data_IF_211249783278
#
_entry.id   IF_211249783278
#
_cell.length_a   1.000
_cell.length_b   1.000
_cell.length_c   1.000
_cell.angle_alpha   90.00
_cell.angle_beta   90.00
_cell.angle_gamma   90.00
#
_symmetry.space_group_name_H-M   'P 1'
#
loop_
_entity.id
_entity.type
_entity.pdbx_description
1 polymer ?
#
# COMPACT_ATOMS: atom_id res chain seq x y z
N UNK A 1 -36.76 24.11 -42.30
CA UNK A 1 -36.09 22.98 -41.50
C UNK A 1 -35.54 23.01 -40.14
N UNK A 2 -36.05 23.58 -39.22
CA UNK A 2 -36.92 23.50 -38.43
C UNK A 2 -36.10 21.63 -37.93
N UNK A 3 -35.76 21.55 -36.70
CA UNK A 3 -35.45 22.20 -35.06
C UNK A 3 -35.15 21.11 -34.25
N UNK A 4 -34.35 21.27 -33.47
CA UNK A 4 -33.83 20.57 -32.57
C UNK A 4 -33.10 20.92 -31.05
N UNK A 5 -33.95 21.61 -30.35
CA UNK A 5 -34.07 21.95 -28.85
C UNK A 5 -33.76 20.44 -28.59
N UNK A 6 -31.94 20.42 -27.72
CA UNK A 6 -32.09 19.19 -26.33
C UNK A 6 -31.59 20.28 -25.24
N UNK A 7 -32.10 20.25 -24.68
CA UNK A 7 -32.23 20.65 -23.12
C UNK A 7 -30.50 19.97 -22.36
N UNK A 8 -30.90 20.95 -21.14
CA UNK A 8 -29.56 20.56 -20.20
C UNK A 8 -29.78 19.19 -19.25
N UNK A 9 -28.56 19.11 -19.05
CA UNK A 9 -28.63 17.64 -18.27
C UNK A 9 -27.79 18.85 -16.90
N UNK A 10 -28.86 18.48 -15.80
CA UNK A 10 -28.24 18.77 -14.73
C UNK A 10 -27.17 17.60 -14.08
N UNK A 11 -26.26 17.75 -13.36
CA UNK A 11 -25.41 16.92 -12.83
C UNK A 11 -24.57 17.54 -11.78
N UNK A 12 -24.82 17.87 -10.52
CA UNK A 12 -24.45 17.46 -9.50
C UNK A 12 -23.03 18.13 -8.99
N UNK A 13 -23.17 18.99 -8.81
CA UNK A 13 -21.56 19.90 -7.88
C UNK A 13 -21.79 19.40 -6.50
N UNK A 14 -20.49 18.88 -6.24
CA UNK A 14 -20.18 17.96 -4.95
C UNK A 14 -19.64 19.46 -4.41
N UNK A 15 -20.23 19.66 -3.82
CA UNK A 15 -19.63 20.68 -2.07
C UNK A 15 -18.63 19.59 -1.69
N UNK A 16 -17.51 20.44 -1.46
CA UNK A 16 -16.35 20.38 -0.46
C UNK A 16 -16.81 20.84 0.90
N UNK A 17 -17.02 19.23 1.55
CA UNK A 17 -17.08 19.32 3.11
C UNK A 17 -15.69 19.73 3.60
N UNK A 18 -15.26 21.05 3.80
CA UNK A 18 -14.25 21.09 4.55
C UNK A 18 -14.90 20.87 6.50
N UNK A 19 -14.35 19.58 6.98
CA UNK A 19 -14.41 19.36 8.00
C UNK A 19 -13.40 20.12 8.60
N UNK A 20 -13.23 21.06 9.72
CA UNK A 20 -12.42 21.98 10.41
C UNK A 20 -13.08 21.01 12.11
N UNK A 21 -11.84 20.37 12.34
CA UNK A 21 -12.11 19.72 13.56
C UNK A 21 -11.35 20.49 14.37
N UNK A 22 -11.31 21.64 15.60
CA UNK A 22 -11.23 21.79 16.68
C UNK A 22 -9.78 21.84 16.99
N UNK A 23 -8.63 23.03 16.60
CA UNK A 23 -7.58 23.38 17.27
C UNK A 23 -7.89 24.72 18.32
N UNK A 24 -8.37 24.46 19.95
CA UNK A 24 -8.81 24.62 20.72
C UNK A 24 -8.73 24.69 22.20
N UNK A 25 -7.95 24.38 23.18
CA UNK A 25 -8.17 24.08 24.59
C UNK A 25 -7.52 22.72 24.90
N UNK A 26 -6.12 22.70 24.39
CA UNK A 26 -5.60 21.88 25.51
C UNK A 26 -3.97 22.20 25.75
N UNK A 27 -4.05 23.21 26.79
CA UNK A 27 -3.40 23.46 27.75
C UNK A 27 -3.64 23.40 29.34
N UNK A 28 -2.75 22.99 29.81
CA UNK A 28 -3.10 22.57 31.87
C UNK A 28 -3.63 20.94 31.79
N UNK A 29 -3.06 19.99 31.35
CA UNK A 29 -3.15 18.89 32.50
C UNK A 29 -1.80 18.10 32.62
N UNK A 30 -1.78 18.67 33.58
CA UNK A 30 -0.28 18.76 34.30
C UNK A 30 0.07 16.72 33.89
N UNK A 31 0.70 16.13 33.47
CA UNK A 31 0.95 14.80 33.45
C UNK A 31 1.67 13.97 34.82
N UNK A 32 0.89 13.41 34.87
CA UNK A 32 1.57 12.81 36.50
C UNK A 32 2.92 12.24 36.12
N UNK A 33 3.69 11.92 35.11
CA UNK A 33 4.67 11.52 34.87
C UNK A 33 6.03 12.27 35.05
N UNK A 34 6.90 13.14 35.45
CA UNK A 34 7.81 13.76 36.11
C UNK A 34 8.83 13.30 34.82
N UNK A 35 10.08 14.50 34.81
CA UNK A 35 10.68 14.80 33.92
C UNK A 35 11.44 13.48 33.80
N UNK A 36 11.80 12.88 35.04
CA UNK A 36 12.62 11.06 34.84
C UNK A 36 12.02 10.41 33.76
N UNK A 37 10.93 10.54 33.65
CA UNK A 37 10.44 9.55 32.40
C UNK A 37 10.85 9.50 31.24
N UNK A 38 11.39 10.79 31.03
CA UNK A 38 11.77 11.01 29.52
C UNK A 38 13.06 10.63 29.32
N UNK A 39 14.33 10.45 30.37
CA UNK A 39 15.54 9.77 30.43
C UNK A 39 15.22 8.62 30.18
N UNK A 40 14.54 7.63 30.68
CA UNK A 40 14.32 6.21 30.86
C UNK A 40 14.19 5.56 29.19
N UNK A 41 12.79 6.06 28.72
CA UNK A 41 12.77 5.92 27.30
C UNK A 41 13.73 6.26 25.83
N UNK A 42 14.69 7.19 26.89
CA UNK A 42 15.65 7.52 25.17
C UNK A 42 16.78 6.76 25.54
N UNK A 43 17.14 6.13 26.78
CA UNK A 43 18.20 5.07 27.53
C UNK A 43 18.01 3.97 26.26
N UNK A 44 16.14 3.59 26.04
CA UNK A 44 15.89 2.16 26.26
C UNK A 44 15.47 2.00 24.55
N UNK A 45 15.15 3.17 23.53
CA UNK A 45 15.19 3.05 22.33
C UNK A 45 16.88 3.19 21.84
N UNK A 46 17.93 3.81 22.19
CA UNK A 46 19.01 3.67 21.90
C UNK A 46 19.80 2.39 21.76
N UNK A 47 19.29 1.15 22.63
CA UNK A 47 19.93 -0.06 22.61
C UNK A 47 19.30 -0.89 21.82
N UNK A 48 17.94 -0.86 21.67
CA UNK A 48 17.18 -1.33 20.69
C UNK A 48 17.42 -1.11 19.21
N UNK A 49 17.54 0.32 18.70
CA UNK A 49 18.64 0.40 17.40
C UNK A 49 19.55 0.09 17.06
N UNK A 50 20.85 -0.15 18.30
CA UNK A 50 21.76 -0.61 18.17
C UNK A 50 22.14 -1.82 17.73
N UNK A 51 21.15 -3.03 18.22
CA UNK A 51 20.86 -4.36 18.38
C UNK A 51 20.14 -4.84 16.74
N UNK A 52 19.63 -3.57 16.01
CA UNK A 52 18.32 -4.24 15.30
C UNK A 52 19.29 -4.08 13.54
N UNK A 53 20.89 -3.41 13.99
CA UNK A 53 21.27 -3.29 12.74
C UNK A 53 22.43 -4.57 11.72
N UNK A 54 22.45 -5.35 12.51
CA UNK A 54 23.30 -6.57 12.18
C UNK A 54 22.16 -7.67 11.57
N UNK A 55 21.72 -7.41 10.21
CA UNK A 55 21.27 -8.58 9.40
C UNK A 55 20.10 -8.52 9.47
N UNK A 56 19.31 -7.42 7.99
CA UNK A 56 18.47 -8.08 6.77
C UNK A 56 18.48 -7.14 5.86
N UNK A 57 20.30 -6.94 4.96
CA UNK A 57 20.39 -6.36 3.83
C UNK A 57 18.74 -6.77 2.82
N UNK A 58 19.04 -7.94 2.72
CA UNK A 58 18.45 -9.31 1.62
C UNK A 58 16.45 -8.60 2.16
N UNK A 59 16.01 -8.32 3.13
CA UNK A 59 14.94 -8.16 3.48
C UNK A 59 14.14 -6.45 3.05
N UNK A 60 15.17 -5.76 3.23
CA UNK A 60 14.63 -4.41 2.50
C UNK A 60 15.22 -4.02 1.28
N UNK A 61 15.71 -4.89 0.32
CA UNK A 61 16.01 -4.43 -1.64
C UNK A 61 14.78 -5.30 -1.52
N UNK A 62 14.26 -6.45 -0.91
CA UNK A 62 12.85 -6.69 -1.35
C UNK A 62 11.74 -6.37 -0.87
N UNK A 63 11.35 -5.54 -0.26
CA UNK A 63 10.47 -4.70 0.72
C UNK A 63 10.87 -3.52 -0.36
N UNK A 64 11.61 -2.81 -1.03
CA UNK A 64 11.38 -1.55 -1.97
C UNK A 64 11.27 -2.27 -3.54
N UNK A 65 11.65 -3.17 -3.72
CA UNK A 65 11.31 -4.30 -5.00
C UNK A 65 9.51 -3.95 -5.04
N UNK A 66 9.12 -4.60 -3.77
CA UNK A 66 7.82 -4.95 -3.48
C UNK A 66 6.78 -3.66 -3.60
N UNK A 67 7.38 -2.26 -2.99
CA UNK A 67 6.54 -0.96 -3.33
C UNK A 67 6.96 -0.27 -4.27
N UNK A 68 7.81 -0.76 -5.45
CA UNK A 68 8.04 0.19 -6.49
C UNK A 68 6.67 -0.34 -7.26
N UNK A 69 6.63 -2.29 -7.60
CA UNK A 69 6.19 -2.96 -8.24
C UNK A 69 4.31 -2.21 -7.70
N UNK A 70 4.26 -2.49 -6.25
CA UNK A 70 2.60 -1.64 -5.97
C UNK A 70 2.65 -0.65 -6.74
N UNK A 71 3.39 0.31 -6.72
CA UNK A 71 3.28 1.85 -7.32
C UNK A 71 2.51 1.45 -8.59
N UNK A 72 3.87 1.07 -9.36
CA UNK A 72 3.44 0.31 -11.16
C UNK A 72 2.31 -0.30 -11.69
N UNK A 73 1.92 -0.85 -10.82
CA UNK A 73 0.22 -2.00 -10.38
C UNK A 73 -0.39 -0.90 -10.42
N UNK A 74 -0.41 -0.26 -9.40
CA UNK A 74 -1.51 1.04 -8.85
C UNK A 74 -1.78 2.02 -10.09
N UNK A 75 -1.27 2.76 -10.47
CA UNK A 75 -0.88 2.97 -11.85
C UNK A 75 -1.67 2.90 -13.40
N UNK A 76 -1.92 1.58 -12.74
CA UNK A 76 -2.31 0.92 -13.77
C UNK A 76 -3.65 -0.03 -13.88
N UNK A 77 -4.15 0.31 -12.91
CA UNK A 77 -5.47 0.12 -12.50
C UNK A 77 -5.48 -1.65 -11.65
N UNK A 78 -4.59 -2.18 -11.33
CA UNK A 78 -3.97 -3.68 -10.63
C UNK A 78 -3.52 -3.29 -9.29
N UNK A 79 -3.70 -4.20 -8.61
CA UNK A 79 -3.52 -4.06 -6.95
C UNK A 79 -2.48 -5.27 -6.53
N UNK A 80 -1.58 -5.34 -5.93
CA UNK A 80 -0.81 -6.19 -5.46
C UNK A 80 -1.10 -6.12 -3.95
N UNK A 81 -1.43 -7.76 -4.04
CA UNK A 81 -1.99 -8.38 -2.52
C UNK A 81 -0.96 -9.90 -2.05
N UNK A 82 -1.16 -9.41 -0.68
CA UNK A 82 0.32 -10.45 -0.23
C UNK A 82 -0.88 -11.55 1.19
N UNK A 83 -0.17 -12.05 0.66
CA UNK A 83 -0.60 -13.16 2.12
C UNK A 83 -0.46 -12.90 3.30
N UNK A 84 -1.36 -12.76 4.58
CA UNK A 84 -0.73 -12.26 5.90
C UNK A 84 -0.65 -13.86 6.77
N UNK A 85 -1.05 -15.06 5.73
CA UNK A 85 -0.39 -16.14 6.78
C UNK A 85 1.36 -16.88 7.27
N UNK A 86 1.48 -16.31 8.15
CA UNK A 86 2.65 -16.70 8.93
C UNK A 86 3.49 -17.61 8.52
N UNK A 87 2.65 -18.66 8.29
CA UNK A 87 3.07 -20.07 7.72
C UNK A 87 3.39 -20.27 6.31
N UNK A 88 2.96 -19.48 5.36
CA UNK A 88 3.50 -19.54 3.64
C UNK A 88 5.18 -19.79 3.34
N UNK A 89 5.76 -20.76 3.25
CA UNK A 89 7.22 -20.86 3.16
C UNK A 89 7.43 -20.08 2.11
N UNK A 90 8.75 -19.39 2.09
CA UNK A 90 8.97 -17.95 1.49
C UNK A 90 9.18 -18.68 -0.37
N UNK A 91 9.50 -20.02 -0.20
CA UNK A 91 9.07 -20.46 -1.46
C UNK A 91 7.72 -20.81 -2.17
N UNK A 92 6.91 -21.22 -1.35
CA UNK A 92 5.60 -21.21 -2.15
C UNK A 92 5.04 -19.79 -2.34
N UNK A 93 5.06 -18.76 -2.54
CA UNK A 93 4.61 -17.65 -3.05
C UNK A 93 3.92 -16.52 -2.12
N UNK A 94 2.87 -15.97 -2.10
CA UNK A 94 2.68 -15.07 -1.19
C UNK A 94 1.69 -14.18 -2.31
N UNK A 95 1.91 -13.96 -3.24
CA UNK A 95 1.58 -12.25 -3.62
C UNK A 95 0.35 -13.16 -4.55
N UNK A 96 -0.72 -12.25 -4.94
CA UNK A 96 -1.80 -11.92 -6.03
C UNK A 96 -1.99 -11.07 -6.58
N UNK A 97 -2.36 -10.52 -7.51
CA UNK A 97 -2.45 -9.62 -8.58
C UNK A 97 -3.63 -9.20 -8.93
N UNK A 98 -4.87 -8.61 -8.49
CA UNK A 98 -6.08 -7.97 -8.82
C UNK A 98 -6.55 -6.73 -9.83
N UNK A 99 -6.87 -7.03 -11.09
CA UNK A 99 -7.23 -6.07 -11.72
C UNK A 99 -8.85 -5.22 -10.81
N UNK A 100 -8.27 -3.68 -11.07
CA UNK A 100 -9.15 -3.20 -9.86
C UNK A 100 -10.73 -2.78 -10.79
N UNK A 101 -10.74 -3.03 -11.87
CA UNK A 101 -12.24 -2.60 -12.44
C UNK A 101 -13.20 -3.58 -12.93
N UNK A 102 -12.48 -4.99 -13.04
CA UNK A 102 -13.37 -6.39 -13.47
C UNK A 102 -13.00 -7.50 -11.36
N UNK A 103 -12.07 -6.51 -10.61
CA UNK A 103 -11.90 -7.90 -9.15
C UNK A 103 -11.25 -9.11 -9.93
N UNK A 104 -11.01 -9.14 -11.18
CA UNK A 104 -10.49 -10.64 -11.41
C UNK A 104 -9.40 -10.12 -11.20
N UNK A 105 -8.58 -11.97 -10.61
CA UNK A 105 -7.11 -12.26 -10.47
C UNK A 105 -6.63 -12.33 -11.50
N UNK A 106 -5.55 -11.91 -11.79
CA UNK A 106 -4.45 -11.90 -13.01
C UNK A 106 -3.34 -12.97 -12.77
N UNK A 107 -2.55 -12.88 -11.45
CA UNK A 107 -1.31 -13.38 -11.19
C UNK A 107 -2.14 -13.98 -9.99
N UNK A 108 -1.15 -14.90 -9.57
CA UNK A 108 -1.40 -15.75 -8.13
C UNK A 108 -3.22 -16.51 -7.88
N UNK A 109 -2.98 -16.60 -8.42
CA UNK A 109 -4.69 -17.54 -8.06
C UNK A 109 -4.91 -19.15 -8.83
N UNK A 110 -3.46 -19.85 -8.57
CA UNK A 110 -3.43 -20.88 -9.21
C UNK A 110 -2.43 -21.76 -9.08
N UNK A 111 -1.98 -22.56 -8.61
CA UNK A 111 -3.15 -23.57 -8.35
C UNK A 111 -4.02 -23.17 -6.75
N UNK A 112 -3.73 -22.25 -6.74
CA UNK A 112 -4.41 -21.50 -5.04
C UNK A 112 -4.12 -20.33 -4.90
N UNK A 113 -4.99 -19.48 -4.02
CA UNK A 113 -4.72 -18.00 -3.90
C UNK A 113 -3.64 -17.55 -3.33
N UNK A 114 -2.78 -16.56 -3.93
CA UNK A 114 -1.22 -16.21 -3.63
C UNK A 114 0.10 -17.37 -3.77
N UNK A 115 -0.58 -17.23 -4.73
CA UNK A 115 0.43 -18.75 -5.27
C UNK A 115 1.95 -18.25 -5.74
N UNK A 116 1.61 -16.82 -6.16
CA UNK A 116 2.67 -16.15 -6.99
C UNK A 116 4.02 -15.64 -5.95
N UNK A 117 5.37 -15.88 -6.31
CA UNK A 117 6.24 -15.08 -6.09
C UNK A 117 6.52 -13.66 -6.42
N UNK A 118 7.20 -13.08 -5.51
CA UNK A 118 7.25 -11.67 -6.23
C UNK A 118 7.81 -11.42 -7.99
N UNK A 119 8.89 -11.95 -8.04
CA UNK A 119 9.18 -12.30 -9.42
C UNK A 119 8.57 -12.71 -10.08
N UNK A 120 7.75 -13.31 -10.13
CA UNK A 120 6.61 -14.08 -11.33
C UNK A 120 5.97 -12.79 -11.82
N UNK A 121 5.50 -11.91 -10.41
CA UNK A 121 4.07 -11.04 -10.38
C UNK A 121 5.32 -9.49 -11.84
N UNK A 122 6.84 -9.46 -11.17
CA UNK A 122 7.34 -8.36 -11.83
C UNK A 122 7.86 -8.84 -13.29
N UNK A 123 7.96 -10.50 -13.64
CA UNK A 123 8.01 -10.85 -14.76
C UNK A 123 6.92 -10.63 -15.16
N UNK A 124 5.66 -11.02 -15.12
CA UNK A 124 4.27 -10.77 -15.31
C UNK A 124 4.13 -9.30 -16.13
N UNK A 125 4.15 -8.51 -14.81
CA UNK A 125 4.01 -7.45 -15.27
C UNK A 125 4.86 -6.24 -16.81
N UNK A 126 5.80 -6.83 -16.59
CA UNK A 126 7.20 -6.80 -17.74
C UNK A 126 6.74 -7.35 -19.18
N UNK A 127 6.30 -8.50 -19.29
CA UNK A 127 6.51 -8.95 -20.15
C UNK A 127 4.71 -9.30 -20.72
N UNK A 128 3.30 -9.39 -20.19
CA UNK A 128 2.28 -9.67 -20.08
C UNK A 128 1.16 -8.55 -19.63
N UNK A 129 1.50 -8.03 -18.84
CA UNK A 129 1.12 -7.11 -17.99
C UNK A 129 1.21 -5.81 -18.64
N UNK A 130 0.32 -4.32 -18.28
CA UNK A 130 0.38 -3.27 -18.26
C UNK A 130 2.17 -2.70 -18.66
N UNK A 131 2.95 -2.97 -18.17
CA UNK A 131 4.28 -2.72 -18.59
C UNK A 131 4.87 -2.91 -19.84
N UNK A 132 4.11 -4.03 -20.52
CA UNK A 132 4.62 -4.32 -21.73
C UNK A 132 4.59 -3.42 -22.86
N UNK A 133 3.53 -2.79 -22.35
CA UNK A 133 3.04 -1.62 -23.77
C UNK A 133 3.66 -0.50 -23.79
N UNK A 134 4.55 -0.05 -22.76
CA UNK A 134 5.50 1.40 -22.83
C UNK A 134 6.84 0.87 -22.96
N UNK A 135 7.58 -0.20 -23.64
CA UNK A 135 8.66 -0.54 -23.87
C UNK A 135 9.16 -0.08 -25.45
#
# INVERSE_FOLDING_TARGET
>A
MSGATMGPRHGVAWRALSIAVALVGWSHLASPWGPDFRQTVAGRAARISAASQVGDAGGDERRRRESRLRRALLGNGYRLMRTRLRQVPAHLGGYLVVEFASGRVVVGGEPRPFAARLEEVEAWYRHEGPGSATG
#
